data_IF_291619629203
#
_entry.id   IF_291619629203
#
_cell.length_a   1.000
_cell.length_b   1.000
_cell.length_c   1.000
_cell.angle_alpha   90.00
_cell.angle_beta   90.00
_cell.angle_gamma   90.00
#
_symmetry.space_group_name_H-M   'P 1'
#
loop_
_entity.id
_entity.type
_entity.pdbx_description
1 polymer ?
#
# COMPACT_ATOMS: atom_id res chain seq x y z
N UNK A 1 19.43 24.44 12.25
CA UNK A 1 19.70 23.42 11.35
C UNK A 1 18.41 22.53 11.17
N UNK A 2 18.05 22.58 9.55
CA UNK A 2 16.96 21.49 9.12
C UNK A 2 17.29 20.28 9.41
N UNK A 3 16.44 19.46 9.59
CA UNK A 3 17.36 18.05 9.42
C UNK A 3 16.92 17.43 8.31
N UNK A 4 18.07 16.71 8.10
CA UNK A 4 18.10 15.87 6.61
C UNK A 4 16.44 15.07 6.41
N UNK A 5 16.04 15.58 5.56
CA UNK A 5 14.69 14.63 5.31
C UNK A 5 15.08 13.37 4.08
N UNK A 6 14.11 12.26 4.04
CA UNK A 6 13.75 11.31 3.34
C UNK A 6 12.28 11.10 2.67
N UNK A 7 12.03 10.81 1.42
CA UNK A 7 10.84 10.17 1.75
C UNK A 7 10.11 8.79 0.64
N UNK A 8 8.99 8.73 1.51
CA UNK A 8 8.49 7.68 1.12
C UNK A 8 6.78 7.94 0.63
N UNK A 9 6.55 6.76 -0.13
CA UNK A 9 5.91 6.82 -1.30
C UNK A 9 4.87 6.13 -0.85
N UNK A 10 3.53 6.53 -1.88
CA UNK A 10 2.12 5.60 -1.01
C UNK A 10 1.96 5.25 -2.69
N UNK A 11 1.69 4.20 -3.05
CA UNK A 11 1.26 3.81 -4.42
C UNK A 11 -0.18 3.20 -4.31
N UNK A 12 -1.49 3.74 -5.04
CA UNK A 12 -2.55 3.70 -4.42
C UNK A 12 -2.90 3.24 -6.08
N UNK A 13 -3.94 2.12 -5.96
CA UNK A 13 -4.36 1.43 -7.53
C UNK A 13 -5.98 0.99 -7.16
N UNK A 14 -6.03 1.14 -8.58
CA UNK A 14 -7.94 0.42 -8.40
C UNK A 14 -7.99 -0.77 -9.40
N UNK A 15 -7.32 -1.88 -9.19
CA UNK A 15 -7.76 -3.14 -8.84
C UNK A 15 -9.04 -3.84 -9.10
N UNK A 16 -9.60 -4.30 -10.76
CA UNK A 16 -10.36 -4.98 -10.96
C UNK A 16 -10.58 -6.24 -10.64
N UNK A 17 -9.52 -6.94 -10.11
CA UNK A 17 -9.50 -8.69 -9.78
C UNK A 17 -9.84 -8.49 -8.20
N UNK A 18 -10.63 -7.91 -7.45
CA UNK A 18 -10.58 -8.09 -6.08
C UNK A 18 -11.42 -9.05 -5.67
N UNK A 19 -11.41 -10.34 -4.90
CA UNK A 19 -11.76 -11.38 -5.01
C UNK A 19 -13.50 -11.32 -4.81
N UNK A 20 -14.30 -12.66 -5.55
CA UNK A 20 -15.64 -12.40 -5.31
C UNK A 20 -16.18 -11.60 -4.27
N UNK A 21 -16.04 -12.06 -2.97
CA UNK A 21 -16.78 -11.95 -1.80
C UNK A 21 -16.52 -10.48 -0.78
N UNK A 22 -15.83 -9.83 -1.79
CA UNK A 22 -15.21 -8.56 -1.56
C UNK A 22 -15.42 -7.35 -2.31
N UNK A 23 -16.09 -8.23 -3.86
CA UNK A 23 -16.37 -6.97 -4.60
C UNK A 23 -17.87 -6.14 -4.62
N UNK A 24 -18.67 -6.48 -3.43
CA UNK A 24 -19.72 -6.10 -2.95
C UNK A 24 -19.15 -4.03 -2.73
N UNK A 25 -17.68 -4.20 -1.43
CA UNK A 25 -17.60 -3.44 -0.82
C UNK A 25 -16.74 -2.38 -1.48
N UNK A 26 -15.65 -3.13 -2.51
CA UNK A 26 -14.68 -1.90 -3.00
C UNK A 26 -14.93 -1.73 -4.73
N UNK A 27 -16.37 -2.20 -5.22
CA UNK A 27 -16.56 -1.71 -6.30
C UNK A 27 -16.40 -0.76 -7.15
N UNK A 28 -17.01 0.02 -5.55
CA UNK A 28 -17.13 1.51 -5.95
C UNK A 28 -16.40 2.53 -5.09
N UNK A 29 -14.92 2.10 -4.55
CA UNK A 29 -14.13 2.32 -4.45
C UNK A 29 -13.37 3.34 -5.25
N UNK A 30 -12.38 4.37 -5.62
CA UNK A 30 -11.66 5.09 -6.44
C UNK A 30 -10.50 3.95 -6.16
N UNK A 31 -9.88 3.72 -5.43
CA UNK A 31 -8.62 2.82 -5.24
C UNK A 31 -8.91 1.47 -4.50
N UNK A 32 -8.51 0.55 -4.70
CA UNK A 32 -9.06 -0.52 -4.04
C UNK A 32 -7.91 -1.35 -3.29
N UNK A 33 -6.39 -1.04 -3.35
CA UNK A 33 -5.22 -1.72 -3.13
C UNK A 33 -3.71 -0.05 -3.00
N UNK A 34 -3.19 -0.56 -1.56
CA UNK A 34 -2.42 0.65 -1.42
C UNK A 34 -0.71 -0.07 -1.36
N UNK A 35 0.42 0.25 -1.87
CA UNK A 35 1.50 -0.11 -0.97
C UNK A 35 2.32 0.99 -0.92
N UNK A 36 3.67 0.52 0.27
CA UNK A 36 4.77 1.40 0.57
C UNK A 36 5.43 1.40 -0.10
N UNK A 37 6.40 2.37 -0.42
CA UNK A 37 7.51 2.54 -1.40
C UNK A 37 9.14 3.42 -0.80
N UNK A 38 9.72 2.96 -0.63
CA UNK A 38 11.43 3.36 -0.12
C UNK A 38 11.87 4.82 -1.23
N UNK A 39 11.76 4.68 -2.23
CA UNK A 39 12.49 5.20 -3.72
C UNK A 39 11.44 5.38 -4.31
N UNK A 40 11.82 7.09 -4.83
CA UNK A 40 10.87 7.53 -6.13
C UNK A 40 10.63 6.46 -7.64
N UNK A 41 11.82 5.82 -7.71
CA UNK A 41 11.60 4.72 -8.94
C UNK A 41 10.65 3.36 -8.41
N UNK A 42 9.90 3.44 -7.33
CA UNK A 42 8.74 3.06 -7.24
C UNK A 42 9.07 1.03 -7.45
N UNK A 43 10.86 1.19 -7.68
CA UNK A 43 10.82 -0.25 -8.48
C UNK A 43 10.59 -1.52 -6.75
N UNK A 44 10.78 -1.02 -5.98
CA UNK A 44 10.23 -2.16 -4.80
C UNK A 44 9.10 -1.77 -4.13
N UNK A 45 7.92 -1.95 -4.10
CA UNK A 45 6.94 -1.80 -3.06
C UNK A 45 6.67 -2.87 -2.07
N UNK A 46 6.03 -2.46 -0.89
CA UNK A 46 5.25 -3.24 0.24
C UNK A 46 4.42 -3.51 0.88
N UNK A 47 3.55 -4.53 0.28
CA UNK A 47 2.51 -4.53 0.67
C UNK A 47 1.70 -6.43 1.22
N UNK A 48 0.50 -6.18 1.34
CA UNK A 48 -0.16 -7.25 1.24
C UNK A 48 -0.76 -7.54 -0.09
N UNK A 49 -0.71 -8.09 -0.91
CA UNK A 49 -1.11 -8.77 -2.35
C UNK A 49 -1.13 -10.39 -2.12
N UNK A 50 -1.43 -10.82 -3.71
CA UNK A 50 -1.52 -11.91 -4.23
C UNK A 50 -0.53 -12.81 -4.06
N UNK A 51 -0.65 -13.87 -3.35
CA UNK A 51 0.88 -14.87 -3.45
C UNK A 51 1.35 -15.52 -4.80
N UNK A 52 0.17 -15.39 -5.72
CA UNK A 52 0.17 -16.01 -7.01
C UNK A 52 -0.20 -15.06 -8.09
N UNK A 53 0.34 -14.79 -9.32
CA UNK A 53 -0.48 -14.04 -10.03
C UNK A 53 -1.53 -14.38 -10.82
N UNK A 54 -1.34 -15.39 -10.80
CA UNK A 54 -3.06 -16.15 -11.42
C UNK A 54 -4.03 -16.20 -11.07
N UNK A 55 -3.83 -16.74 -9.53
CA UNK A 55 -5.12 -16.98 -8.34
C UNK A 55 -5.09 -15.50 -7.89
N UNK A 56 -6.51 -15.03 -7.45
CA UNK A 56 -6.56 -14.17 -6.25
C UNK A 56 -6.72 -13.98 -5.04
N UNK A 57 -6.10 -15.54 -4.46
CA UNK A 57 -6.19 -16.12 -3.43
C UNK A 57 -5.46 -17.29 -3.45
N UNK A 58 -3.98 -17.61 -2.40
CA UNK A 58 -4.32 -17.07 -1.06
C UNK A 58 -3.27 -15.31 -0.91
N UNK A 59 -3.38 -14.65 -0.68
CA UNK A 59 -2.69 -12.92 -0.26
C UNK A 59 -1.59 -13.50 0.71
N UNK A 60 -0.93 -12.83 0.79
CA UNK A 60 0.42 -12.66 1.56
C UNK A 60 1.44 -11.26 1.21
N UNK A 61 2.27 -10.86 2.72
CA UNK A 61 3.13 -10.16 3.02
C UNK A 61 4.03 -10.15 1.53
N UNK A 62 4.16 -9.47 0.76
CA UNK A 62 5.30 -9.76 -0.45
C UNK A 62 5.55 -8.29 -1.13
N UNK A 63 7.07 -7.95 -1.77
CA UNK A 63 7.21 -7.14 -2.52
C UNK A 63 6.27 -6.97 -4.24
N UNK A 64 5.81 -6.36 -4.68
CA UNK A 64 5.61 -5.67 -5.91
C UNK A 64 6.30 -5.22 -6.30
N UNK A 65 6.27 -5.14 -8.09
CA UNK A 65 7.29 -4.10 -8.89
C UNK A 65 6.07 -3.36 -9.65
N UNK A 66 6.11 -2.28 -10.00
CA UNK A 66 5.22 -1.63 -11.06
C UNK A 66 5.41 -2.51 -13.13
N UNK A 67 6.66 -3.17 -12.89
CA UNK A 67 6.73 -3.32 -14.13
C UNK A 67 6.42 -4.81 -14.25
N UNK A 68 6.20 -5.38 -13.09
CA UNK A 68 6.10 -7.13 -13.22
C UNK A 68 5.16 -7.33 -12.24
N UNK A 69 4.87 -8.57 -12.44
CA UNK A 69 3.90 -8.92 -11.77
C UNK A 69 2.51 -8.66 -11.95
N UNK A 70 1.67 -8.34 -10.41
CA UNK A 70 0.02 -8.40 -10.45
C UNK A 70 0.33 -6.38 -11.27
N UNK A 71 0.68 -5.84 -10.86
CA UNK A 71 0.66 -4.25 -11.38
C UNK A 71 1.11 -3.90 -13.07
N UNK A 72 1.75 -4.64 -13.18
CA UNK A 72 2.31 -5.11 -14.76
C UNK A 72 1.51 -5.40 -15.55
N UNK A 73 0.25 -6.34 -15.27
CA UNK A 73 -0.61 -7.30 -16.07
C UNK A 73 -1.74 -6.00 -16.51
N UNK A 74 -2.06 -5.32 -16.28
CA UNK A 74 -2.92 -4.61 -16.55
C UNK A 74 -2.89 -2.78 -16.92
N UNK A 75 -1.48 -2.38 -17.43
CA UNK A 75 -1.43 -0.68 -18.14
C UNK A 75 -2.26 0.24 -17.92
N UNK A 76 -3.39 -0.37 -18.36
CA UNK A 76 -5.16 0.71 -18.17
C UNK A 76 -5.38 1.18 -16.52
N UNK A 77 -5.12 0.03 -15.58
CA UNK A 77 -5.15 0.04 -14.21
C UNK A 77 -5.13 1.55 -14.06
N UNK A 78 -5.90 2.26 -13.24
CA UNK A 78 -5.69 3.38 -12.68
C UNK A 78 -5.35 3.28 -10.99
N UNK A 79 -4.05 4.17 -11.54
CA UNK A 79 -3.29 4.38 -10.28
C UNK A 79 -3.28 5.92 -9.86
N UNK A 80 -2.26 6.29 -8.47
CA UNK A 80 -1.94 7.28 -8.26
C UNK A 80 -0.96 7.57 -7.61
N UNK A 81 0.15 7.85 -7.41
CA UNK A 81 1.45 8.05 -6.49
C UNK A 81 1.58 9.34 -5.73
N UNK A 82 1.91 8.89 -4.58
CA UNK A 82 1.92 9.98 -3.57
C UNK A 82 3.85 9.64 -2.75
N UNK A 83 4.12 11.11 -2.11
CA UNK A 83 5.07 10.91 -1.20
C UNK A 83 4.65 11.69 -0.35
N UNK A 84 5.74 11.72 0.52
CA UNK A 84 5.94 12.44 1.38
C UNK A 84 7.30 12.47 2.42
N UNK A 85 7.71 13.66 2.87
CA UNK A 85 9.18 13.75 3.24
C UNK A 85 8.85 13.10 4.63
N UNK A 86 9.45 12.75 5.82
CA UNK A 86 10.01 12.05 6.93
C UNK A 86 11.72 12.72 7.34
N UNK A 87 11.60 12.79 8.57
CA UNK A 87 13.07 12.81 9.18
C UNK A 87 13.84 11.12 8.93
N UNK A 88 14.94 11.69 9.02
CA UNK A 88 15.84 10.59 8.57
C UNK A 88 15.55 8.91 9.50
N UNK A 89 15.46 9.35 11.09
CA UNK A 89 15.09 8.72 12.20
C UNK A 89 13.66 7.72 11.42
N UNK A 90 13.02 8.53 10.94
CA UNK A 90 11.51 8.22 10.93
C UNK A 90 11.12 7.21 9.61
N UNK A 91 12.18 7.41 8.67
CA UNK A 91 12.55 6.45 7.80
C UNK A 91 13.14 5.34 7.61
N UNK A 92 14.18 5.26 8.65
CA UNK A 92 14.65 4.14 9.15
C UNK A 92 13.90 3.33 9.76
N UNK A 93 13.61 3.79 11.05
CA UNK A 93 11.90 2.87 11.59
C UNK A 93 10.88 2.56 11.00
N UNK A 94 10.42 3.10 9.71
CA UNK A 94 9.66 2.96 8.79
C UNK A 94 10.30 1.37 7.88
N UNK A 95 11.66 1.69 7.59
CA UNK A 95 12.50 0.58 6.97
C UNK A 95 12.61 -0.92 7.81
N UNK A 96 13.11 -0.64 9.31
CA UNK A 96 13.29 -1.59 9.89
C UNK A 96 12.06 -2.19 10.33
N UNK A 97 10.93 -2.14 10.58
CA UNK A 97 9.39 -2.71 10.80
C UNK A 97 9.02 -3.22 9.15
N UNK A 98 9.04 -2.69 8.41
CA UNK A 98 8.76 -3.31 7.22
C UNK A 98 9.80 -4.42 6.78
N UNK A 99 11.04 -4.25 6.90
CA UNK A 99 12.37 -5.29 7.09
C UNK A 99 12.01 -6.51 7.87
N UNK A 100 11.75 -6.72 9.41
CA UNK A 100 11.07 -7.34 10.04
C UNK A 100 9.83 -8.23 9.81
N UNK A 101 9.25 -7.53 9.17
CA UNK A 101 7.84 -8.10 8.46
C UNK A 101 8.55 -9.28 7.11
N UNK A 102 9.15 -8.82 6.23
CA UNK A 102 9.80 -9.22 5.67
C UNK A 102 10.64 -10.38 5.92
N UNK A 103 11.27 -10.42 6.81
CA UNK A 103 11.92 -11.52 7.33
C UNK A 103 11.01 -12.87 7.66
N UNK A 104 10.28 -12.23 8.55
CA UNK A 104 8.74 -13.10 9.02
C UNK A 104 7.68 -13.42 8.17
N UNK A 105 7.94 -12.68 7.31
CA UNK A 105 6.73 -12.57 5.85
C UNK A 105 6.05 -14.33 5.81
N UNK A 106 6.19 -15.19 6.20
CA UNK A 106 5.70 -16.62 6.14
C UNK A 106 4.65 -16.83 7.50
N UNK A 107 5.02 -15.89 8.73
CA UNK A 107 3.97 -15.77 9.33
C UNK A 107 3.16 -14.71 9.19
N UNK A 108 3.01 -14.30 7.99
CA UNK A 108 2.04 -12.81 8.12
C UNK A 108 1.15 -13.46 7.19
N UNK A 109 -0.01 -13.70 7.00
CA UNK A 109 -1.54 -13.73 5.85
C UNK A 109 -2.27 -12.83 5.95
N UNK A 110 -3.00 -12.85 4.78
CA UNK A 110 -4.34 -11.54 4.26
C UNK A 110 -5.26 -11.71 5.19
N UNK A 111 -6.01 -10.24 5.87
CA UNK A 111 -6.85 -10.69 6.66
C UNK A 111 -8.11 -10.41 6.26
N UNK A 112 -8.53 -11.72 5.44
CA UNK A 112 -9.92 -11.29 4.39
C UNK A 112 -11.35 -10.76 5.39
N UNK A 113 -11.20 -11.69 6.71
CA UNK A 113 -12.47 -11.21 7.53
C UNK A 113 -12.16 -9.77 8.03
N UNK A 114 -10.90 -9.48 8.17
CA UNK A 114 -10.83 -7.67 8.65
C UNK A 114 -10.88 -7.22 7.72
N UNK A 115 -10.64 -7.43 6.49
CA UNK A 115 -11.90 -6.40 5.36
C UNK A 115 -12.48 -6.35 5.10
N UNK A 116 -13.77 -7.66 5.17
CA UNK A 116 -15.19 -7.71 5.32
C UNK A 116 -15.41 -6.47 6.55
N UNK A 117 -15.28 -6.83 8.09
CA UNK A 117 -14.93 -5.94 8.72
C UNK A 117 -14.99 -4.51 8.53
N UNK A 118 -13.89 -4.03 7.37
CA UNK A 118 -13.31 -2.97 7.41
C UNK A 118 -14.62 -2.32 6.22
N UNK A 119 -15.17 -3.19 5.74
CA UNK A 119 -16.87 -2.88 4.50
C UNK A 119 -17.75 -1.84 5.53
N UNK A 120 -17.96 -3.03 6.55
CA UNK A 120 -18.60 -2.43 7.48
C UNK A 120 -18.56 -1.54 8.75
N UNK A 121 -17.34 -1.26 8.66
CA UNK A 121 -17.10 -0.38 9.62
C UNK A 121 -16.53 -0.18 11.05
N UNK A 122 -16.29 -2.02 10.94
CA UNK A 122 -15.96 -2.42 12.13
C UNK A 122 -14.61 -3.12 12.56
N UNK A 123 -14.23 -2.21 13.76
CA UNK A 123 -12.24 -2.11 14.14
C UNK A 123 -12.08 -3.37 14.64
N UNK A 124 -11.13 -4.54 14.11
CA UNK A 124 -10.88 -5.45 14.72
C UNK A 124 -9.23 -5.70 14.06
N UNK A 125 -8.57 -5.48 15.06
CA UNK A 125 -7.09 -6.13 14.52
C UNK A 125 -6.93 -7.77 14.83
N UNK A 126 -6.19 -8.08 13.65
CA UNK A 126 -6.14 -10.24 14.45
C UNK A 126 -4.58 -9.66 13.99
N UNK A 127 -3.86 -10.39 15.46
CA UNK A 127 -2.53 -10.58 15.27
C UNK A 127 -1.72 -11.65 13.74
N UNK A 128 -0.52 -10.81 13.45
CA UNK A 128 -0.22 -11.15 12.12
C UNK A 128 -0.82 -11.46 10.52
N UNK A 129 -2.25 -10.83 10.82
CA UNK A 129 -2.89 -11.01 9.69
C UNK A 129 -3.02 -9.25 9.25
N UNK A 130 -2.99 -8.89 8.01
CA UNK A 130 -3.05 -7.24 7.17
C UNK A 130 -4.17 -7.31 5.90
N UNK A 131 -4.88 -6.49 5.72
CA UNK A 131 -4.86 -6.44 4.25
C UNK A 131 -4.09 -5.20 3.72
N UNK A 132 -4.09 -4.72 2.93
CA UNK A 132 -3.04 -3.70 2.03
C UNK A 132 -3.33 -2.46 3.23
N UNK A 133 -4.10 -1.90 3.01
CA UNK A 133 -4.35 -0.64 3.49
C UNK A 133 -4.38 -0.50 5.35
N UNK A 134 -4.43 -1.74 5.49
CA UNK A 134 -4.24 -1.84 7.09
C UNK A 134 -2.98 -2.25 7.02
N UNK A 135 -1.91 -2.97 6.76
CA UNK A 135 -0.74 -2.89 6.57
C UNK A 135 -0.06 -1.32 6.37
N UNK A 136 -0.20 -0.23 5.68
CA UNK A 136 0.02 0.71 5.07
C UNK A 136 0.17 1.34 6.17
N UNK A 137 -1.31 1.83 6.35
CA UNK A 137 -1.71 2.55 7.66
C UNK A 137 -1.23 2.23 9.29
N UNK A 138 -0.69 0.85 9.19
CA UNK A 138 -0.57 0.44 10.67
C UNK A 138 0.83 0.64 10.86
N UNK A 139 1.97 0.91 9.66
CA UNK A 139 3.32 1.02 9.76
C UNK A 139 3.75 2.70 9.92
N UNK A 140 2.67 3.28 8.82
CA UNK A 140 2.77 4.87 9.06
C UNK A 140 2.48 5.70 10.21
N UNK A 141 1.04 5.00 11.37
CA UNK A 141 0.77 5.14 12.69
C UNK A 141 1.99 4.60 13.93
N UNK A 142 2.66 3.97 13.09
CA UNK A 142 2.98 3.09 14.49
C UNK A 142 4.49 3.66 14.61
N UNK A 143 5.17 4.36 13.60
CA UNK A 143 6.48 4.71 13.31
C UNK A 143 6.37 5.82 13.59
N UNK A 144 5.07 6.67 13.74
CA UNK A 144 5.10 8.35 13.50
C UNK A 144 5.10 8.72 12.18
N UNK A 145 4.76 8.10 11.19
CA UNK A 145 5.43 8.46 9.48
C UNK A 145 4.09 9.61 9.40
N UNK A 146 3.00 9.03 9.68
CA UNK A 146 1.65 9.90 9.37
C UNK A 146 1.21 10.21 10.65
N UNK A 147 -0.22 11.00 10.94
CA UNK A 147 -0.76 11.30 11.71
C UNK A 147 -1.91 10.65 11.72
N UNK A 148 -2.05 9.20 11.41
CA UNK A 148 -3.19 8.52 11.39
C UNK A 148 -3.80 8.21 12.33
N UNK A 149 -5.06 9.53 12.30
CA UNK A 149 -6.44 9.21 13.05
C UNK A 149 -7.10 7.58 13.46
N UNK A 150 -7.73 7.46 12.29
CA UNK A 150 -8.66 6.54 12.12
C UNK A 150 -8.05 4.96 12.58
N UNK A 151 -8.16 4.24 12.91
CA UNK A 151 -7.74 2.97 13.13
C UNK A 151 -7.23 2.42 12.22
N UNK A 152 -6.14 1.41 11.89
CA UNK A 152 -5.56 1.08 10.93
C UNK A 152 -6.42 0.06 9.80
N UNK A 153 -7.18 -1.17 11.02
CA UNK A 153 -8.27 -2.22 10.76
C UNK A 153 -9.25 -1.54 10.03
N UNK A 154 -9.76 -0.79 9.85
CA UNK A 154 -11.14 0.34 8.98
C UNK A 154 -10.28 1.12 8.55
N UNK A 155 -8.92 1.40 8.13
CA UNK A 155 -8.39 2.33 7.19
C UNK A 155 -8.51 1.68 5.40
N UNK A 156 -8.86 2.62 4.97
CA UNK A 156 -9.16 2.47 3.32
C UNK A 156 -8.51 3.00 2.47
N UNK A 157 -7.54 2.31 0.95
CA UNK A 157 -6.79 2.82 0.31
C UNK A 157 -7.12 4.67 -0.24
N UNK A 158 -8.53 4.61 0.08
CA UNK A 158 -8.94 6.09 -0.65
C UNK A 158 -9.24 7.15 0.98
N UNK A 159 -8.91 6.51 2.21
CA UNK A 159 -8.61 7.64 3.05
C UNK A 159 -6.95 8.34 2.82
N UNK A 160 -6.17 7.66 2.10
CA UNK A 160 -5.01 8.35 1.76
C UNK A 160 -4.93 9.74 1.04
N UNK A 161 -6.36 9.77 0.24
CA UNK A 161 -6.29 11.00 -0.78
C UNK A 161 -6.73 11.96 0.33
N UNK A 162 -7.39 12.06 1.82
CA UNK A 162 -7.75 13.11 2.46
C UNK A 162 -6.38 13.40 3.59
N UNK A 163 -5.54 12.92 3.14
CA UNK A 163 -4.13 12.94 4.04
C UNK A 163 -3.53 14.52 3.32
N UNK A 164 -3.49 15.99 4.21
CA UNK A 164 -2.21 16.89 3.44
C UNK A 164 -0.88 16.77 3.43
N UNK A 165 -0.49 15.74 3.80
CA UNK A 165 1.12 15.56 3.90
C UNK A 165 1.36 14.92 2.66
N UNK A 166 0.29 14.06 1.85
CA UNK A 166 0.69 13.32 0.94
C UNK A 166 0.53 14.20 -0.11
N UNK A 167 2.05 14.40 -0.88
CA UNK A 167 2.26 15.31 -2.29
C UNK A 167 1.85 14.12 -3.69
N UNK A 168 1.39 14.79 -4.55
CA UNK A 168 0.60 13.61 -5.76
C UNK A 168 1.99 13.65 -6.89
N UNK A 169 2.38 12.53 -7.33
CA UNK A 169 3.93 12.66 -8.27
C UNK A 169 3.06 12.32 -8.88
N UNK A 170 1.95 11.44 -9.65
CA UNK A 170 1.58 10.58 -10.69
C UNK A 170 -0.12 10.53 -10.24
N UNK A 171 -1.08 10.78 -11.33
CA UNK A 171 -2.42 9.77 -11.34
C UNK A 171 -2.82 9.86 -12.70
N UNK A 172 -2.86 8.44 -13.04
CA UNK A 172 -3.26 7.99 -14.22
C UNK A 172 -3.28 6.69 -14.21
N UNK A 173 -2.97 5.87 -15.27
CA UNK A 173 -2.77 4.53 -15.63
C UNK A 173 -1.08 4.10 -15.48
N UNK A 174 -1.53 2.85 -14.74
CA UNK A 174 -0.23 1.91 -14.63
C UNK A 174 0.95 2.51 -15.58
N UNK A 175 0.35 2.10 -16.95
CA UNK A 175 1.23 2.24 -17.79
C UNK A 175 1.94 3.29 -18.13
N UNK A 176 1.41 4.64 -18.22
CA UNK A 176 2.18 5.92 -17.77
C UNK A 176 2.50 6.10 -16.49
N UNK A 177 2.73 5.37 -15.52
CA UNK A 177 3.26 5.34 -14.24
C UNK A 177 4.76 5.20 -14.69
N UNK A 178 4.85 3.52 -15.49
CA UNK A 178 6.46 2.96 -15.45
C UNK A 178 6.58 3.65 -16.34
N UNK A 179 6.17 4.50 -17.43
CA UNK A 179 6.90 5.01 -19.02
C UNK A 179 7.55 6.33 -18.22
N UNK A 180 6.98 7.11 -17.02
CA UNK A 180 7.25 8.22 -16.73
C UNK A 180 8.54 8.12 -15.53
N UNK A 181 8.73 6.90 -14.81
CA UNK A 181 9.45 5.98 -13.74
C UNK A 181 10.82 5.54 -15.06
N UNK A 182 10.31 5.50 -16.05
CA UNK A 182 11.89 4.24 -16.74
C UNK A 182 12.59 6.00 -17.05
N UNK A 183 11.85 6.43 -17.55
CA UNK A 183 12.44 7.67 -18.55
C UNK A 183 13.31 8.39 -17.30
N UNK A 184 13.08 8.68 -16.15
CA UNK A 184 14.18 9.40 -15.25
C UNK A 184 15.27 8.52 -14.64
N UNK A 185 15.29 7.54 -14.83
CA UNK A 185 16.46 6.45 -15.20
C UNK A 185 17.68 6.15 -15.83
#
# INVERSE_FOLDING_TARGET
MEQPTKRLYVLLIRSRSVPSMLIRFFTKAKYTHSSLGFSEDCMQLYSFARKYESLPLPGCFTTEKIDRGFLGKDPETPCALFYFDVTTDVFESVNAEVNMMYEKQHQYKYNYLGLILCGLGIEKTRKNKYFCSEFVSHILKKTGALPIEKHPSVFRPVDFLKMDELKLIYEGNIGGLRDKILINV
#
